data_IF_662196782881
#
_entry.id   IF_662196782881
#
_cell.length_a   1.000
_cell.length_b   1.000
_cell.length_c   1.000
_cell.angle_alpha   90.00
_cell.angle_beta   90.00
_cell.angle_gamma   90.00
#
_symmetry.space_group_name_H-M   'P 1'
#
loop_
_entity.id
_entity.type
_entity.pdbx_description
1 polymer ?
#
# COMPACT_ATOMS: atom_id res chain seq x y z
N UNK A 1 1.23 -0.38 -30.30
CA UNK A 1 1.47 -0.28 -28.32
C UNK A 1 3.06 -0.70 -28.92
N UNK A 2 3.43 0.11 -27.98
CA UNK A 2 5.31 -0.03 -28.32
C UNK A 2 5.20 -1.00 -26.72
N UNK A 3 4.86 -1.40 -25.97
CA UNK A 3 5.27 -1.99 -24.79
C UNK A 3 4.09 -2.76 -24.03
N UNK A 4 4.36 -4.18 -24.08
CA UNK A 4 3.36 -5.30 -22.86
C UNK A 4 4.59 -4.87 -21.47
N UNK A 5 4.18 -4.86 -19.93
CA UNK A 5 4.73 -5.03 -19.48
C UNK A 5 3.97 -6.19 -17.98
N UNK A 6 4.77 -7.46 -18.49
CA UNK A 6 4.44 -8.49 -17.59
C UNK A 6 5.17 -8.58 -16.25
N UNK A 7 4.84 -9.15 -15.10
CA UNK A 7 5.37 -9.14 -13.78
C UNK A 7 4.60 -9.83 -13.06
N UNK A 8 5.08 -10.92 -11.96
CA UNK A 8 4.45 -11.36 -10.73
C UNK A 8 3.81 -10.25 -9.94
N UNK A 9 2.77 -10.11 -9.77
CA UNK A 9 2.29 -9.30 -8.92
C UNK A 9 2.43 -9.30 -7.03
N UNK A 10 2.89 -10.33 -6.89
CA UNK A 10 4.15 -10.54 -5.67
C UNK A 10 5.02 -9.91 -5.85
N UNK A 11 5.31 -8.76 -5.27
CA UNK A 11 7.13 -8.39 -5.45
C UNK A 11 6.98 -7.11 -6.70
N UNK A 12 5.94 -7.69 -8.09
CA UNK A 12 6.48 -7.00 -9.09
C UNK A 12 5.79 -6.15 -9.12
N UNK A 13 4.52 -5.49 -8.63
CA UNK A 13 3.48 -4.53 -9.10
C UNK A 13 3.99 -3.39 -9.04
N UNK A 14 4.73 -2.84 -8.22
CA UNK A 14 5.64 -1.53 -7.60
C UNK A 14 6.41 -0.79 -9.07
N UNK A 15 7.00 -1.75 -9.10
CA UNK A 15 8.06 -1.81 -10.28
C UNK A 15 7.57 -1.45 -11.69
N UNK A 16 6.44 -2.42 -12.07
CA UNK A 16 5.77 -2.49 -13.19
C UNK A 16 5.11 -0.97 -13.69
N UNK A 17 3.93 -0.92 -12.37
CA UNK A 17 3.51 0.41 -12.35
C UNK A 17 4.48 1.70 -12.51
N UNK A 18 5.62 1.71 -11.50
CA UNK A 18 7.04 3.15 -12.04
C UNK A 18 7.14 2.98 -13.65
N UNK A 19 7.49 1.75 -14.12
CA UNK A 19 7.88 1.71 -15.33
C UNK A 19 6.44 2.30 -16.37
N UNK A 20 5.79 1.65 -15.89
CA UNK A 20 4.75 1.97 -16.69
C UNK A 20 4.50 3.70 -17.06
N UNK A 21 4.08 4.04 -15.78
CA UNK A 21 4.68 5.67 -15.48
C UNK A 21 5.85 6.24 -16.91
N UNK A 22 6.86 5.76 -16.53
CA UNK A 22 8.06 6.27 -17.47
C UNK A 22 8.04 6.32 -18.30
N UNK A 23 7.58 5.29 -18.63
CA UNK A 23 7.32 5.08 -20.25
C UNK A 23 6.60 5.81 -21.02
N UNK A 24 5.13 5.85 -20.61
CA UNK A 24 4.32 7.00 -21.26
C UNK A 24 4.64 8.61 -20.70
N UNK A 25 5.63 8.73 -19.61
CA UNK A 25 6.14 9.98 -19.85
C UNK A 25 6.95 9.89 -20.83
N UNK A 26 7.48 8.86 -21.27
CA UNK A 26 8.40 9.07 -22.58
C UNK A 26 7.96 9.14 -24.08
N UNK A 27 6.28 9.11 -23.83
CA UNK A 27 5.90 9.14 -25.05
C UNK A 27 4.86 7.73 -25.72
N UNK A 28 5.79 6.78 -24.68
CA UNK A 28 5.25 5.02 -25.21
C UNK A 28 4.50 5.12 -25.00
N UNK A 29 3.22 3.73 -25.88
CA UNK A 29 2.45 3.66 -25.63
C UNK A 29 2.13 2.04 -24.90
N UNK A 30 2.13 1.83 -23.82
CA UNK A 30 1.85 0.55 -22.71
C UNK A 30 0.81 0.01 -22.58
N UNK A 31 0.58 -1.51 -22.20
CA UNK A 31 -0.29 -2.44 -21.72
C UNK A 31 0.73 -2.83 -20.24
N UNK A 32 -0.14 -2.17 -19.74
CA UNK A 32 0.37 -2.84 -17.99
C UNK A 32 -1.24 -3.68 -16.99
N UNK A 33 -1.75 -4.91 -17.32
CA UNK A 33 -2.49 -5.52 -16.85
C UNK A 33 -2.38 -5.27 -15.19
N UNK A 34 -3.71 -4.11 -14.99
CA UNK A 34 -3.59 -3.34 -13.76
C UNK A 34 -5.42 -4.18 -13.21
N UNK A 35 -6.14 -4.63 -13.52
CA UNK A 35 -7.48 -5.43 -13.62
C UNK A 35 -7.13 -6.53 -13.22
N UNK A 36 -8.42 -7.25 -11.70
CA UNK A 36 -8.21 -8.29 -11.25
C UNK A 36 -9.38 -8.74 -12.51
N UNK A 37 -8.46 -9.91 -13.51
CA UNK A 37 -9.71 -10.64 -14.64
C UNK A 37 -10.23 -11.81 -13.67
N UNK A 38 -11.84 -10.52 -13.80
CA UNK A 38 -12.85 -11.89 -12.75
C UNK A 38 -12.59 -13.08 -14.15
N UNK A 39 -13.04 -14.20 -14.01
CA UNK A 39 -13.53 -15.46 -15.23
C UNK A 39 -14.29 -15.27 -15.80
N UNK A 40 -13.97 -15.37 -17.34
CA UNK A 40 -14.39 -15.23 -18.73
C UNK A 40 -13.22 -15.74 -19.55
N UNK A 41 -12.85 -15.36 -20.94
CA UNK A 41 -12.37 -15.74 -22.30
C UNK A 41 -11.23 -14.80 -22.52
N UNK A 42 -10.54 -14.73 -21.39
CA UNK A 42 -9.77 -13.68 -20.68
C UNK A 42 -8.13 -13.71 -21.46
N UNK A 43 -7.68 -15.19 -21.73
CA UNK A 43 -6.69 -15.73 -22.75
C UNK A 43 -6.65 -14.77 -23.61
N UNK A 44 -7.71 -14.59 -24.30
CA UNK A 44 -7.85 -13.97 -26.12
C UNK A 44 -7.48 -12.66 -25.98
N UNK A 45 -7.73 -11.14 -24.97
CA UNK A 45 -7.44 -10.39 -24.80
C UNK A 45 -6.12 -9.96 -24.51
N UNK A 46 -5.29 -11.13 -23.44
CA UNK A 46 -4.11 -10.96 -22.69
C UNK A 46 -3.55 -10.87 -24.35
N UNK A 47 -3.87 -12.14 -24.67
CA UNK A 47 -2.53 -12.77 -26.17
C UNK A 47 -2.28 -11.78 -27.09
N UNK A 48 -4.09 -10.92 -27.34
CA UNK A 48 -4.17 -9.69 -28.28
C UNK A 48 -3.27 -8.25 -28.06
N UNK A 49 -3.03 -8.57 -26.74
CA UNK A 49 -2.20 -7.31 -26.21
C UNK A 49 -0.44 -7.84 -26.63
N UNK A 50 -0.43 -8.65 -26.14
CA UNK A 50 1.12 -9.06 -26.63
C UNK A 50 1.25 -9.25 -27.73
N UNK A 51 0.01 -9.72 -28.67
CA UNK A 51 0.32 -9.45 -30.43
C UNK A 51 0.50 -8.15 -30.87
N UNK A 52 -0.10 -7.10 -30.27
CA UNK A 52 -0.15 -5.74 -30.25
C UNK A 52 1.28 -4.84 -30.27
N UNK A 53 2.12 -5.65 -29.43
CA UNK A 53 3.48 -5.02 -28.91
C UNK A 53 4.68 -5.33 -29.48
N UNK A 54 5.46 -4.57 -29.93
CA UNK A 54 6.67 -5.04 -30.37
C UNK A 54 7.92 -5.03 -29.21
N UNK A 55 7.56 -4.89 -28.30
CA UNK A 55 8.43 -5.08 -26.76
C UNK A 55 7.59 -5.65 -25.64
N UNK A 56 8.56 -6.51 -24.84
CA UNK A 56 7.77 -7.28 -23.84
C UNK A 56 8.99 -7.19 -22.67
N UNK A 57 8.30 -6.24 -21.94
CA UNK A 57 9.05 -5.99 -20.55
C UNK A 57 8.39 -7.19 -19.44
N UNK A 58 9.64 -7.64 -19.16
CA UNK A 58 9.11 -8.25 -17.70
C UNK A 58 10.12 -8.19 -16.59
N UNK A 59 9.30 -7.98 -15.85
CA UNK A 59 9.60 -7.78 -14.12
C UNK A 59 9.65 -8.46 -13.60
N UNK A 60 11.18 -9.08 -12.92
CA UNK A 60 11.67 -10.21 -12.01
C UNK A 60 11.83 -10.18 -11.31
N UNK A 61 10.60 -9.99 -9.94
CA UNK A 61 11.29 -9.97 -8.52
C UNK A 61 11.89 -11.19 -8.11
N UNK A 62 12.62 -11.29 -6.66
CA UNK A 62 12.89 -12.64 -5.60
C UNK A 62 12.00 -13.71 -6.40
N UNK A 63 12.39 -14.80 -6.59
CA UNK A 63 11.24 -16.37 -6.64
C UNK A 63 10.14 -16.12 -7.49
N UNK A 64 10.25 -14.90 -8.15
CA UNK A 64 8.90 -14.66 -8.99
C UNK A 64 8.53 -15.58 -10.15
N UNK A 65 9.74 -16.29 -10.53
CA UNK A 65 9.84 -17.55 -11.76
C UNK A 65 9.66 -19.02 -10.81
N UNK A 66 9.35 -19.27 -9.81
CA UNK A 66 9.24 -20.52 -9.00
C UNK A 66 7.92 -21.20 -9.04
N UNK A 67 6.64 -20.58 -9.15
CA UNK A 67 5.59 -21.25 -9.56
C UNK A 67 5.66 -21.62 -11.22
N UNK A 68 6.46 -20.86 -12.18
CA UNK A 68 6.42 -21.45 -13.46
C UNK A 68 6.67 -22.87 -13.69
N UNK A 69 6.72 -23.93 -12.90
CA UNK A 69 6.79 -25.14 -13.06
C UNK A 69 5.31 -25.83 -13.32
N UNK A 70 4.68 -25.06 -12.80
CA UNK A 70 2.83 -24.92 -12.93
C UNK A 70 2.45 -24.82 -14.77
N UNK A 71 2.46 -25.50 -15.40
CA UNK A 71 1.98 -24.92 -16.65
C UNK A 71 0.62 -24.72 -17.00
N UNK A 72 -0.11 -24.28 -16.08
CA UNK A 72 -1.26 -23.23 -15.90
C UNK A 72 -0.67 -21.64 -15.35
N UNK A 73 0.52 -21.81 -14.78
CA UNK A 73 1.30 -20.27 -13.99
C UNK A 73 0.65 -19.07 -15.35
N UNK A 74 0.44 -18.12 -15.31
CA UNK A 74 -0.08 -16.95 -15.90
C UNK A 74 1.50 -16.26 -16.47
N UNK A 75 2.21 -15.70 -15.34
CA UNK A 75 3.36 -15.50 -16.21
C UNK A 75 3.86 -16.27 -17.13
N UNK A 76 4.60 -17.80 -16.83
CA UNK A 76 4.43 -18.67 -17.56
C UNK A 76 4.53 -18.42 -18.47
N UNK A 77 2.48 -18.81 -19.06
CA UNK A 77 1.81 -18.55 -20.08
C UNK A 77 2.37 -17.35 -21.11
N UNK A 78 2.14 -16.02 -20.30
CA UNK A 78 2.67 -14.87 -20.94
C UNK A 78 4.16 -15.03 -21.52
N UNK A 79 5.22 -15.32 -20.37
CA UNK A 79 6.59 -15.56 -21.52
C UNK A 79 6.89 -16.45 -22.49
N UNK A 80 5.96 -17.78 -22.14
CA UNK A 80 6.04 -18.96 -23.24
C UNK A 80 5.47 -18.30 -24.59
N UNK A 81 4.23 -17.58 -24.74
CA UNK A 81 3.53 -17.14 -25.46
C UNK A 81 4.67 -15.69 -26.42
N UNK A 82 5.58 -15.03 -25.41
CA UNK A 82 5.89 -13.40 -26.20
C UNK A 82 7.42 -14.30 -26.92
N UNK A 83 7.66 -15.44 -26.39
CA UNK A 83 9.08 -16.27 -26.60
C UNK A 83 8.37 -16.44 -28.21
N UNK A 84 6.72 -17.64 -28.13
CA UNK A 84 6.64 -17.78 -29.40
C UNK A 84 6.65 -16.69 -30.78
N UNK A 85 5.91 -15.63 -30.38
CA UNK A 85 5.70 -14.75 -30.65
C UNK A 85 6.65 -13.68 -31.17
N UNK A 86 7.90 -14.41 -30.96
CA UNK A 86 9.69 -13.69 -31.04
C UNK A 86 9.68 -12.00 -30.70
N UNK A 87 8.75 -11.96 -29.71
CA UNK A 87 8.79 -10.52 -29.11
C UNK A 87 9.75 -10.07 -28.88
N UNK A 88 10.54 -8.56 -28.89
CA UNK A 88 11.54 -8.25 -28.11
C UNK A 88 11.17 -8.31 -26.35
N UNK A 89 12.16 -9.13 -25.94
CA UNK A 89 11.87 -9.50 -24.58
C UNK A 89 13.10 -9.04 -23.73
N UNK A 90 12.55 -8.10 -22.81
CA UNK A 90 13.89 -7.59 -21.88
C UNK A 90 13.39 -7.83 -20.16
N UNK A 91 14.43 -8.62 -19.98
CA UNK A 91 14.12 -8.86 -18.85
C UNK A 91 14.50 -8.33 -17.40
N UNK A 92 13.89 -7.28 -16.69
CA UNK A 92 13.87 -6.52 -15.27
C UNK A 92 14.16 -7.31 -13.80
N UNK A 93 15.62 -7.90 -13.64
CA UNK A 93 16.04 -8.50 -12.72
C UNK A 93 15.56 -7.31 -11.60
N UNK A 94 14.89 -7.51 -10.62
CA UNK A 94 15.32 -6.89 -9.34
C UNK A 94 16.23 -7.63 -8.09
N UNK A 95 16.55 -6.57 -7.33
CA UNK A 95 17.61 -6.51 -6.37
C UNK A 95 17.14 -8.14 -5.85
N UNK A 96 18.21 -9.00 -5.80
CA UNK A 96 17.80 -10.69 -5.30
C UNK A 96 17.04 -11.26 -6.06
N UNK A 97 17.32 -11.32 -7.30
CA UNK A 97 16.80 -11.82 -7.94
C UNK A 97 17.91 -12.77 -8.93
N UNK A 98 17.56 -14.17 -8.83
CA UNK A 98 18.22 -14.61 -9.71
C UNK A 98 17.63 -16.08 -10.25
N UNK A 99 18.25 -16.25 -11.70
CA UNK A 99 17.53 -17.22 -12.72
C UNK A 99 17.31 -18.44 -11.95
N UNK A 100 16.32 -19.51 -11.46
CA UNK A 100 15.89 -21.19 -11.22
C UNK A 100 17.29 -21.50 -11.87
N UNK A 101 17.70 -22.85 -11.13
CA UNK A 101 18.68 -24.20 -12.10
C UNK A 101 17.59 -24.76 -12.81
N UNK A 102 16.49 -24.87 -12.44
CA UNK A 102 15.63 -26.27 -12.97
C UNK A 102 14.32 -25.24 -13.81
N UNK A 103 14.70 -24.25 -14.14
CA UNK A 103 13.42 -23.76 -15.56
C UNK A 103 12.67 -24.62 -15.96
N UNK A 104 11.59 -24.41 -16.27
CA UNK A 104 11.24 -25.10 -17.34
C UNK A 104 11.31 -25.05 -19.08
N UNK A 105 11.57 -26.12 -19.75
CA UNK A 105 12.16 -26.37 -20.92
C UNK A 105 11.48 -25.39 -21.91
N UNK A 106 10.54 -24.64 -21.69
CA UNK A 106 10.23 -23.40 -22.47
C UNK A 106 10.52 -22.21 -22.24
N UNK A 107 11.08 -21.86 -21.03
CA UNK A 107 11.68 -20.66 -20.33
C UNK A 107 13.41 -20.96 -20.35
N UNK A 108 13.85 -21.75 -20.68
CA UNK A 108 15.35 -22.39 -20.44
C UNK A 108 15.79 -21.04 -21.30
N UNK A 109 15.35 -20.13 -22.62
CA UNK A 109 16.25 -19.69 -22.82
C UNK A 109 15.92 -17.75 -22.51
N UNK A 110 15.02 -17.48 -21.74
CA UNK A 110 14.93 -16.62 -20.78
C UNK A 110 16.31 -15.95 -20.04
N UNK A 111 17.44 -16.56 -19.42
CA UNK A 111 18.73 -16.03 -18.79
C UNK A 111 19.26 -15.62 -19.90
N UNK A 112 18.87 -16.10 -21.29
CA UNK A 112 20.04 -15.50 -22.45
C UNK A 112 19.64 -13.94 -23.19
N UNK A 113 17.67 -13.70 -22.73
CA UNK A 113 17.94 -12.40 -23.30
C UNK A 113 18.96 -11.31 -22.84
N UNK A 114 19.24 -10.02 -23.25
CA UNK A 114 19.58 -8.87 -22.96
C UNK A 114 18.50 -8.52 -21.93
N UNK A 115 18.95 -8.27 -20.39
CA UNK A 115 18.22 -7.65 -19.23
C UNK A 115 19.10 -6.91 -18.72
N UNK A 116 18.27 -5.77 -18.20
CA UNK A 116 18.95 -4.83 -16.86
C UNK A 116 18.56 -5.44 -15.27
N UNK A 117 19.81 -5.30 -14.77
CA UNK A 117 19.61 -5.52 -13.09
C UNK A 117 18.94 -4.01 -13.08
N UNK A 118 17.83 -3.63 -12.19
CA UNK A 118 17.22 -2.45 -11.51
C UNK A 118 18.00 -2.41 -10.24
N UNK A 119 18.17 -0.67 -10.62
CA UNK A 119 19.29 -0.19 -9.69
C UNK A 119 18.13 0.62 -8.74
N UNK A 120 18.26 0.80 -7.51
CA UNK A 120 17.18 2.29 -6.64
C UNK A 120 17.98 3.51 -6.90
N UNK A 121 19.35 3.12 -6.59
CA UNK A 121 20.47 4.79 -6.95
C UNK A 121 20.04 5.40 -8.41
N UNK A 122 20.03 3.79 -9.53
CA UNK A 122 20.13 4.84 -10.62
C UNK A 122 18.90 4.47 -11.38
N UNK A 123 17.90 4.50 -10.88
CA UNK A 123 16.49 4.06 -11.87
C UNK A 123 16.35 4.64 -12.88
N UNK A 124 17.03 5.84 -12.89
CA UNK A 124 16.68 6.47 -14.15
C UNK A 124 17.13 6.00 -15.24
N UNK A 125 18.27 5.54 -14.86
CA UNK A 125 19.73 5.28 -15.78
C UNK A 125 19.14 3.96 -16.28
N UNK A 126 18.39 3.17 -15.36
CA UNK A 126 17.82 2.09 -15.84
C UNK A 126 16.60 1.91 -16.30
N UNK A 127 15.81 3.03 -16.45
CA UNK A 127 15.05 3.41 -17.53
C UNK A 127 14.93 3.56 -18.89
N UNK A 128 15.69 4.60 -18.79
CA UNK A 128 16.59 4.63 -19.83
C UNK A 128 16.91 3.66 -21.56
N UNK A 129 17.99 2.87 -19.81
CA UNK A 129 18.61 1.54 -20.78
C UNK A 129 17.59 1.05 -21.44
N UNK A 130 16.45 0.73 -20.63
CA UNK A 130 15.48 -0.17 -21.26
C UNK A 130 14.41 0.27 -22.15
N UNK A 131 14.19 1.90 -22.11
CA UNK A 131 13.89 2.40 -23.07
C UNK A 131 14.42 2.31 -24.66
N UNK A 132 16.09 2.62 -24.12
CA UNK A 132 16.90 2.57 -25.32
C UNK A 132 17.09 0.71 -26.16
N UNK A 133 16.64 -0.16 -25.24
CA UNK A 133 16.79 -1.61 -26.00
C UNK A 133 15.24 -1.87 -26.30
N UNK A 134 14.44 -0.81 -26.50
CA UNK A 134 13.15 -0.93 -27.01
C UNK A 134 13.08 -1.18 -28.81
N UNK A 135 12.32 -1.87 -29.58
CA UNK A 135 12.46 -1.51 -31.05
C UNK A 135 11.19 -0.59 -31.39
N UNK A 136 11.40 0.13 -32.35
CA UNK A 136 11.21 1.30 -33.07
C UNK A 136 10.49 1.85 -32.31
N UNK A 137 10.94 2.81 -31.40
CA UNK A 137 10.42 3.73 -30.44
C UNK A 137 11.12 5.02 -30.83
N UNK A 138 10.50 5.77 -31.54
CA UNK A 138 11.16 7.20 -31.92
C UNK A 138 11.00 8.26 -30.43
N UNK A 139 12.37 8.47 -29.71
CA UNK A 139 12.48 9.14 -28.75
C UNK A 139 12.08 11.06 -29.24
N UNK A 140 11.01 11.59 -28.97
CA UNK A 140 11.46 12.93 -29.09
C UNK A 140 13.35 13.74 -28.98
N UNK A 141 13.90 13.79 -29.47
CA UNK A 141 15.33 14.72 -29.41
C UNK A 141 14.80 15.65 -28.29
N UNK A 142 15.32 15.56 -27.10
CA UNK A 142 15.11 16.31 -25.95
C UNK A 142 15.19 15.32 -24.88
N UNK A 143 15.52 16.35 -23.46
CA UNK A 143 15.66 15.47 -22.03
C UNK A 143 14.36 14.99 -21.68
N UNK A 144 14.14 14.17 -21.70
CA UNK A 144 12.55 13.39 -21.65
C UNK A 144 12.59 12.96 -20.14
N UNK A 145 11.72 14.30 -19.30
CA UNK A 145 11.78 14.03 -18.07
C UNK A 145 10.86 13.08 -17.09
N UNK A 146 11.29 11.68 -17.18
CA UNK A 146 11.06 10.66 -16.57
C UNK A 146 9.62 10.78 -15.57
N UNK A 147 9.65 12.33 -14.93
CA UNK A 147 8.92 12.17 -13.82
C UNK A 147 7.82 13.49 -13.86
N UNK A 148 7.91 13.79 -15.31
CA UNK A 148 6.77 14.94 -15.06
C UNK A 148 5.60 14.94 -14.47
N UNK A 149 4.71 15.87 -13.94
CA UNK A 149 4.11 15.54 -13.06
C UNK A 149 3.03 15.18 -13.60
N UNK A 150 2.43 14.18 -14.26
CA UNK A 150 1.22 13.88 -14.57
C UNK A 150 -0.43 14.34 -13.91
N UNK A 151 -0.95 16.01 -13.99
CA UNK A 151 -1.57 15.67 -13.68
C UNK A 151 -2.78 14.90 -14.37
N UNK A 152 -2.70 14.18 -15.07
CA UNK A 152 -3.30 13.10 -15.74
C UNK A 152 -3.62 11.61 -14.74
N UNK A 153 -2.85 11.31 -14.11
CA UNK A 153 -2.74 10.07 -13.04
C UNK A 153 -4.39 10.23 -12.45
N UNK A 154 -4.56 11.58 -11.64
CA UNK A 154 -6.02 11.77 -11.58
C UNK A 154 -6.99 11.44 -12.14
N UNK A 155 -7.20 11.44 -13.41
CA UNK A 155 -8.24 11.32 -14.27
C UNK A 155 -8.49 9.90 -14.97
N UNK A 156 -7.48 8.95 -14.81
CA UNK A 156 -7.85 7.39 -15.03
C UNK A 156 -7.73 7.06 -13.87
N UNK A 157 -7.72 7.22 -12.31
CA UNK A 157 -7.72 6.33 -11.40
C UNK A 157 -9.72 6.43 -10.54
N UNK A 158 -9.80 5.97 -10.72
CA UNK A 158 -11.28 6.16 -9.71
C UNK A 158 -10.84 6.56 -8.61
N UNK A 159 -11.49 7.96 -7.91
CA UNK A 159 -11.18 8.39 -6.30
C UNK A 159 -10.80 7.58 -5.30
N UNK A 160 -11.50 5.70 -5.78
CA UNK A 160 -11.23 5.20 -4.88
C UNK A 160 -10.24 4.22 -4.72
N UNK A 161 -9.30 4.34 -6.05
CA UNK A 161 -8.25 3.19 -6.69
C UNK A 161 -7.01 4.33 -6.19
N UNK A 162 -7.14 5.21 -5.93
CA UNK A 162 -6.04 6.63 -5.90
C UNK A 162 -5.91 6.39 -4.16
N UNK A 163 -7.02 6.52 -3.44
CA UNK A 163 -7.51 6.12 -1.92
C UNK A 163 -6.68 4.73 -1.63
N UNK A 164 -7.00 4.22 -1.97
CA UNK A 164 -6.53 2.44 -1.69
C UNK A 164 -5.00 2.59 -2.04
N UNK A 165 -4.49 3.09 -3.46
CA UNK A 165 -2.90 3.10 -3.19
C UNK A 165 -2.65 4.34 -2.50
N UNK A 166 -2.86 5.36 -2.06
CA UNK A 166 -1.99 5.50 -0.88
C UNK A 166 -2.33 5.52 0.02
N UNK A 167 -3.35 4.76 0.90
CA UNK A 167 -3.36 3.47 2.27
C UNK A 167 -2.52 2.31 2.07
N UNK A 168 -2.73 1.97 1.07
CA UNK A 168 -1.39 0.82 1.00
C UNK A 168 0.21 1.32 0.64
N UNK A 169 0.48 2.71 0.51
CA UNK A 169 1.74 3.15 0.65
C UNK A 169 1.72 3.80 1.88
N UNK A 170 1.05 4.62 2.97
CA UNK A 170 1.59 4.66 3.81
C UNK A 170 1.60 3.38 4.73
N UNK A 171 1.06 2.48 4.86
CA UNK A 171 0.46 1.36 5.94
C UNK A 171 2.14 0.39 5.62
N UNK A 172 2.60 0.37 3.89
CA UNK A 172 4.11 0.35 4.20
C UNK A 172 4.88 0.84 4.73
N UNK A 173 4.82 1.80 4.65
CA UNK A 173 6.28 2.78 4.80
C UNK A 173 5.57 2.63 6.84
N UNK A 174 4.74 2.23 7.49
CA UNK A 174 4.30 2.54 8.85
C UNK A 174 4.63 1.24 9.83
N UNK A 175 4.84 0.04 8.69
CA UNK A 175 5.32 -1.02 8.97
C UNK A 175 6.68 -1.71 9.89
N UNK A 176 7.07 -0.37 8.86
CA UNK A 176 8.57 -0.65 9.58
C UNK A 176 9.32 -0.15 10.68
N UNK A 177 8.28 0.71 11.40
CA UNK A 177 8.56 0.85 12.74
C UNK A 177 7.50 0.24 13.45
N UNK A 178 6.82 -0.25 13.14
CA UNK A 178 5.45 -1.72 14.00
C UNK A 178 6.71 -2.93 14.27
N UNK A 179 7.24 -3.10 13.33
CA UNK A 179 7.79 -4.50 13.17
C UNK A 179 8.70 -4.37 14.63
N UNK A 180 9.69 -3.80 15.32
CA UNK A 180 10.56 -4.25 16.04
C UNK A 180 9.32 -4.57 17.52
N UNK A 181 8.47 -3.51 17.23
CA UNK A 181 7.73 -3.08 18.50
C UNK A 181 6.35 -4.89 18.90
N UNK A 182 6.35 -5.40 17.21
CA UNK A 182 5.81 -6.25 17.42
C UNK A 182 6.40 -7.57 17.75
N UNK A 183 7.63 -7.37 17.32
CA UNK A 183 8.55 -8.58 17.58
C UNK A 183 8.74 -8.87 19.22
N UNK A 184 8.98 -7.86 19.74
CA UNK A 184 8.70 -7.70 21.20
C UNK A 184 8.08 -8.50 22.04
N UNK A 185 6.74 -7.96 21.42
CA UNK A 185 5.10 -8.06 22.02
C UNK A 185 4.75 -9.98 21.75
N UNK A 186 5.20 -10.08 21.02
CA UNK A 186 5.48 -11.58 20.51
C UNK A 186 6.19 -12.66 21.26
N UNK A 187 7.14 -11.88 21.50
CA UNK A 187 9.06 -13.24 21.41
C UNK A 187 8.59 -14.23 22.85
N UNK A 188 9.15 -15.19 22.13
CA UNK A 188 9.13 -16.14 23.39
C UNK A 188 7.30 -17.02 22.90
N UNK A 189 6.04 -16.39 22.63
CA UNK A 189 5.38 -16.94 22.53
C UNK A 189 4.95 -17.64 21.12
N UNK A 190 3.99 -18.69 21.00
CA UNK A 190 3.82 -19.49 19.92
C UNK A 190 1.87 -19.84 19.88
N UNK A 191 2.02 -19.67 18.66
CA UNK A 191 0.36 -20.22 18.53
C UNK A 191 -0.29 -19.22 18.90
N UNK A 192 -0.24 -17.96 18.60
CA UNK A 192 -1.05 -16.74 18.83
C UNK A 192 -1.94 -16.77 17.78
N UNK A 193 -3.38 -16.19 18.70
CA UNK A 193 -4.88 -15.75 17.24
C UNK A 193 -4.40 -14.33 17.54
N UNK A 194 -4.32 -13.48 16.37
CA UNK A 194 -4.27 -12.00 15.83
C UNK A 194 -5.35 -11.52 15.85
N UNK A 195 -6.43 -10.69 16.12
CA UNK A 195 -7.12 -9.47 15.79
C UNK A 195 -6.61 -8.50 14.70
N UNK A 196 -6.83 -8.38 13.74
CA UNK A 196 -6.55 -7.38 12.89
C UNK A 196 -7.67 -6.21 12.79
N UNK A 197 -7.90 -5.28 13.27
CA UNK A 197 -8.79 -4.57 13.36
C UNK A 197 -9.65 -2.98 12.66
N UNK A 198 -10.35 -2.70 11.90
CA UNK A 198 -10.57 -1.93 10.48
C UNK A 198 -9.52 -1.80 9.69
N UNK A 199 -9.41 -3.14 8.92
CA UNK A 199 -8.28 -3.41 7.74
C UNK A 199 -9.16 -2.40 6.56
N UNK A 200 -7.51 -1.86 6.30
CA UNK A 200 -8.29 -0.89 4.69
C UNK A 200 -7.76 -1.33 3.51
N UNK A 201 -6.69 -2.57 4.04
CA UNK A 201 -6.02 -3.03 3.08
C UNK A 201 -6.01 -4.84 3.31
N UNK A 202 -5.96 -5.37 2.05
CA UNK A 202 -5.34 -7.02 2.68
C UNK A 202 -4.14 -6.82 2.89
N UNK A 203 -2.99 -6.43 2.08
CA UNK A 203 -1.56 -6.52 2.28
C UNK A 203 -1.66 -6.38 3.48
N UNK A 204 -1.60 -5.15 4.39
CA UNK A 204 -1.23 -5.22 5.83
C UNK A 204 -1.80 -6.24 6.56
N UNK A 205 -2.60 -6.51 6.87
CA UNK A 205 -3.34 -8.43 6.95
C UNK A 205 -2.60 -9.16 7.10
N UNK A 206 -2.49 -9.56 5.75
CA UNK A 206 -0.79 -10.30 5.71
C UNK A 206 0.07 -10.66 6.10
N UNK A 207 1.05 -9.02 6.20
CA UNK A 207 1.82 -8.61 6.39
C UNK A 207 1.85 -9.20 8.49
N UNK A 208 0.90 -9.32 8.82
CA UNK A 208 0.83 -10.06 10.40
C UNK A 208 1.43 -11.54 10.47
N UNK A 209 0.93 -12.35 9.54
CA UNK A 209 1.34 -13.39 9.14
C UNK A 209 3.59 -13.96 8.84
N UNK A 210 3.84 -12.68 8.61
CA UNK A 210 5.22 -12.11 8.88
C UNK A 210 6.05 -13.17 10.40
N UNK A 211 5.38 -12.88 11.03
CA UNK A 211 5.65 -13.04 12.66
C UNK A 211 5.33 -14.38 12.78
N UNK A 212 6.20 -15.23 12.94
CA UNK A 212 6.08 -17.19 13.01
C UNK A 212 5.46 -17.44 14.21
N UNK A 213 5.29 -16.59 15.66
CA UNK A 213 4.24 -16.92 16.43
C UNK A 213 2.83 -16.76 16.45
N UNK A 214 2.15 -15.91 15.03
CA UNK A 214 0.90 -15.78 15.06
C UNK A 214 0.27 -16.94 13.63
N UNK A 215 -0.28 -17.77 14.40
CA UNK A 215 -1.14 -19.05 13.21
C UNK A 215 -2.06 -18.67 13.13
N UNK A 216 -3.41 -17.70 13.60
CA UNK A 216 -4.10 -17.57 12.91
C UNK A 216 -4.50 -16.07 12.90
N UNK A 217 -5.00 -15.34 11.99
CA UNK A 217 -5.19 -14.21 11.67
C UNK A 217 -6.55 -14.02 11.56
N UNK A 218 -7.63 -13.01 12.13
CA UNK A 218 -8.60 -12.71 12.24
C UNK A 218 -8.92 -11.44 11.37
N UNK A 219 -9.31 -10.79 10.33
CA UNK A 219 -9.15 -9.16 9.54
C UNK A 219 -10.06 -8.85 9.86
N UNK A 220 -11.06 -7.72 10.89
CA UNK A 220 -12.22 -7.18 10.42
C UNK A 220 -11.59 -5.96 9.83
N UNK A 221 -13.37 -5.49 8.67
CA UNK A 221 -13.23 -4.60 7.91
C UNK A 221 -14.97 -4.45 7.91
N UNK A 222 -14.73 -2.73 7.67
CA UNK A 222 -16.30 -2.34 6.75
C UNK A 222 -16.65 -2.94 5.87
N UNK A 223 -15.52 -3.18 5.18
CA UNK A 223 -15.64 -2.99 3.58
C UNK A 223 -16.17 -4.98 3.04
N UNK A 224 -17.37 -4.80 2.23
CA UNK A 224 -17.13 -6.90 1.76
C UNK A 224 -15.94 -6.65 0.39
N UNK A 225 -15.80 -5.63 -0.20
CA UNK A 225 -14.33 -6.29 -1.01
C UNK A 225 -13.34 -6.69 -0.29
N UNK A 226 -12.64 -6.19 0.48
CA UNK A 226 -12.17 -6.42 1.19
C UNK A 226 -11.53 -7.97 2.10
N UNK A 227 -13.23 -7.94 2.26
CA UNK A 227 -13.60 -9.45 2.76
C UNK A 227 -13.59 -10.32 1.75
N UNK A 228 -14.11 -10.26 1.05
CA UNK A 228 -13.97 -10.73 -0.84
C UNK A 228 -12.89 -11.13 -0.86
N UNK A 229 -12.02 -10.41 -1.39
CA UNK A 229 -10.54 -10.66 -1.86
C UNK A 229 -9.83 -11.36 -0.68
N UNK A 230 -9.16 -10.84 0.55
CA UNK A 230 -8.75 -10.87 1.12
C UNK A 230 -9.27 -13.08 1.47
N UNK A 231 -10.37 -13.34 1.55
CA UNK A 231 -11.18 -14.72 1.76
C UNK A 231 -10.69 -15.60 0.43
N UNK A 232 -10.88 -14.73 -0.56
CA UNK A 232 -10.27 -15.73 -1.46
C UNK A 232 -8.56 -15.97 -2.06
N UNK A 233 -8.30 -15.58 -1.19
CA UNK A 233 -6.45 -15.29 -1.74
C UNK A 233 -5.84 -16.40 -0.31
N UNK A 234 -6.80 -16.81 0.69
CA UNK A 234 -6.52 -17.51 1.53
C UNK A 234 -5.35 -19.01 1.67
N UNK A 235 -5.36 -19.52 0.17
CA UNK A 235 -4.73 -20.39 -0.50
C UNK A 235 -3.18 -19.78 -0.46
N UNK A 236 -2.95 -19.13 -0.01
CA UNK A 236 -1.50 -18.18 -0.18
C UNK A 236 -1.03 -18.25 0.66
N UNK A 237 -1.51 -18.50 1.91
CA UNK A 237 -0.77 -18.26 3.34
C UNK A 237 0.21 -19.67 3.35
N UNK A 238 0.82 -19.33 4.10
CA UNK A 238 2.33 -20.84 4.43
C UNK A 238 1.27 -21.77 5.46
N UNK A 239 1.65 -22.97 4.76
CA UNK A 239 1.24 -24.22 5.39
C UNK A 239 1.34 -24.24 6.59
N UNK A 240 -0.03 -24.04 7.68
CA UNK A 240 -0.17 -24.00 8.88
C UNK A 240 -0.64 -23.06 9.23
N UNK A 241 -0.73 -21.65 8.68
CA UNK A 241 -1.25 -20.08 8.73
C UNK A 241 -2.68 -20.06 8.18
N UNK A 242 -3.56 -19.94 9.26
CA UNK A 242 -5.05 -19.29 8.77
C UNK A 242 -5.29 -17.97 8.80
N UNK A 243 -5.92 -17.55 7.85
CA UNK A 243 -6.34 -15.97 7.93
C UNK A 243 -8.27 -16.20 7.29
N UNK A 244 -8.82 -15.02 8.11
CA UNK A 244 -10.49 -15.18 8.15
C UNK A 244 -10.38 -13.43 8.27
N UNK A 245 -11.25 -13.44 6.73
CA UNK A 245 -11.64 -11.85 6.80
C UNK A 245 -13.16 -11.48 7.35
N UNK A 246 -13.60 -10.87 8.09
CA UNK A 246 -14.81 -10.86 8.06
C UNK A 246 -15.44 -9.40 8.19
N UNK A 247 -16.75 -8.98 7.95
CA UNK A 247 -16.88 -7.57 7.32
C UNK A 247 -18.37 -7.60 8.67
N UNK A 248 -17.82 -6.35 9.78
CA UNK A 248 -18.31 -6.06 10.61
C UNK A 248 -18.89 -4.71 10.78
N UNK A 249 -19.97 -4.05 11.53
CA UNK A 249 -20.51 -3.30 11.66
C UNK A 249 -20.06 -3.07 13.16
N UNK A 250 -18.89 -1.63 13.38
CA UNK A 250 -17.97 -1.14 13.80
C UNK A 250 -18.99 -0.40 15.19
N UNK A 251 -19.74 0.26 14.48
CA UNK A 251 -20.69 1.44 15.47
C UNK A 251 -21.84 0.68 15.81
N UNK A 252 -22.58 -0.62 15.25
CA UNK A 252 -23.31 -1.13 15.39
C UNK A 252 -23.38 -1.24 16.85
N UNK A 253 -24.76 -1.22 18.10
CA UNK A 253 -24.66 -1.91 19.23
C UNK A 253 -24.52 -3.32 19.45
N UNK A 254 -24.79 -4.04 18.81
CA UNK A 254 -24.28 -5.51 18.31
C UNK A 254 -22.78 -6.36 17.98
N UNK A 255 -22.01 -4.75 17.97
CA UNK A 255 -20.44 -5.07 17.48
C UNK A 255 -19.99 -6.61 18.42
N UNK A 256 -20.04 -6.43 19.31
CA UNK A 256 -19.33 -7.07 20.65
C UNK A 256 -19.96 -8.69 20.38
N UNK A 257 -20.95 -9.30 19.76
CA UNK A 257 -22.02 -10.12 19.22
C UNK A 257 -21.29 -10.44 18.14
N UNK A 258 -21.59 -9.77 17.11
CA UNK A 258 -20.72 -9.79 15.33
C UNK A 258 -19.33 -10.29 15.72
N UNK A 259 -18.40 -9.90 16.39
CA UNK A 259 -16.87 -9.94 16.95
C UNK A 259 -16.92 -11.87 17.07
N UNK A 260 -17.89 -12.09 18.45
CA UNK A 260 -18.16 -13.25 18.98
C UNK A 260 -18.34 -14.33 17.84
N UNK A 261 -19.35 -14.37 17.13
CA UNK A 261 -19.71 -15.12 15.99
C UNK A 261 -18.42 -15.27 14.55
N UNK A 262 -17.88 -13.95 14.34
CA UNK A 262 -16.25 -14.05 13.58
C UNK A 262 -15.32 -14.91 14.48
N UNK A 263 -15.11 -14.74 16.09
CA UNK A 263 -14.46 -15.85 16.59
C UNK A 263 -14.64 -16.95 16.14
N UNK A 264 -16.17 -17.76 16.61
CA UNK A 264 -16.98 -18.80 16.71
C UNK A 264 -16.60 -19.40 14.97
N UNK A 265 -16.68 -18.47 13.97
CA UNK A 265 -16.55 -18.73 12.71
C UNK A 265 -14.90 -19.28 12.19
N UNK A 266 -14.30 -18.95 12.84
CA UNK A 266 -12.73 -18.77 13.01
C UNK A 266 -12.42 -19.99 13.91
N UNK A 267 -13.02 -20.68 14.20
CA UNK A 267 -12.58 -21.78 14.97
C UNK A 267 -11.56 -21.21 16.69
N UNK A 268 -11.53 -19.83 17.11
CA UNK A 268 -11.30 -19.38 18.26
C UNK A 268 -11.87 -18.88 19.62
N UNK A 269 -11.63 -19.51 20.36
CA UNK A 269 -11.84 -18.77 21.92
C UNK A 269 -11.80 -17.71 22.39
N UNK A 270 -10.77 -16.67 22.00
CA UNK A 270 -9.83 -15.79 22.55
C UNK A 270 -8.83 -15.69 21.77
N UNK A 271 -8.24 -13.99 21.65
CA UNK A 271 -7.62 -13.51 21.42
C UNK A 271 -6.26 -13.04 21.79
N UNK A 272 -4.75 -13.33 21.58
CA UNK A 272 -3.68 -12.81 21.92
C UNK A 272 -2.76 -11.63 21.79
N UNK A 273 -3.02 -11.34 20.57
CA UNK A 273 -2.79 -10.28 19.75
C UNK A 273 -3.43 -9.14 19.16
N UNK A 274 -3.84 -7.82 19.27
CA UNK A 274 -4.80 -7.17 19.19
C UNK A 274 -3.97 -5.86 18.21
N UNK A 275 -3.78 -5.44 16.99
CA UNK A 275 -3.78 -4.58 16.03
C UNK A 275 -4.39 -3.65 15.37
N UNK A 276 -4.66 -2.69 15.85
CA UNK A 276 -5.48 -1.48 15.58
C UNK A 276 -4.06 -0.31 14.47
N UNK A 277 -4.07 -0.54 13.29
CA UNK A 277 -3.27 0.74 12.54
C UNK A 277 -4.28 1.32 11.92
N UNK A 278 -4.27 2.94 12.07
CA UNK A 278 -5.37 3.88 11.97
C UNK A 278 -6.45 3.98 11.88
N UNK A 279 -7.12 2.73 13.09
CA UNK A 279 -8.69 2.62 13.46
C UNK A 279 -9.07 2.93 14.33
N UNK A 280 -8.49 3.65 15.21
CA UNK A 280 -9.16 4.79 16.68
C UNK A 280 -9.76 5.90 16.05
N UNK A 281 -8.94 6.47 15.24
CA UNK A 281 -9.34 7.90 14.71
C UNK A 281 -10.62 8.05 13.74
N UNK A 282 -10.94 7.19 13.17
CA UNK A 282 -12.07 6.65 12.25
C UNK A 282 -13.33 5.72 13.38
N UNK A 283 -13.24 5.97 14.21
CA UNK A 283 -14.48 5.39 15.43
C UNK A 283 -14.97 6.36 16.11
N UNK A 284 -15.95 6.54 15.83
CA UNK A 284 -16.65 7.66 16.84
C UNK A 284 -17.44 7.26 17.73
N UNK A 285 -17.18 5.93 18.42
CA UNK A 285 -17.13 5.34 20.11
C UNK A 285 -16.43 4.55 20.03
N UNK A 286 -14.81 4.88 19.95
CA UNK A 286 -13.60 4.16 20.22
C UNK A 286 -13.75 3.20 21.46
N UNK A 287 -13.78 3.63 22.38
CA UNK A 287 -13.71 2.80 23.81
C UNK A 287 -15.35 1.58 24.12
N UNK A 288 -16.44 1.78 23.20
CA UNK A 288 -17.04 1.04 23.37
C UNK A 288 -16.71 -0.18 22.29
N UNK A 289 -15.95 0.04 21.01
CA UNK A 289 -15.15 -0.92 20.56
C UNK A 289 -14.04 -1.89 21.23
N UNK A 290 -13.53 -1.20 21.55
CA UNK A 290 -11.89 -1.56 22.62
C UNK A 290 -12.73 -2.04 23.69
N UNK A 291 -13.75 -2.04 24.51
CA UNK A 291 -14.21 -2.69 25.85
C UNK A 291 -15.28 -3.93 24.82
N UNK A 292 -15.20 -4.05 23.78
CA UNK A 292 -15.90 -4.90 23.13
C UNK A 292 -14.99 -6.39 23.13
N UNK A 293 -13.75 -5.72 22.30
CA UNK A 293 -12.72 -6.45 22.24
C UNK A 293 -12.36 -6.98 23.32
N UNK A 294 -12.15 -6.59 24.42
CA UNK A 294 -11.82 -6.67 25.52
C UNK A 294 -12.26 -7.74 26.25
N UNK A 295 -13.26 -8.01 26.03
CA UNK A 295 -14.22 -9.18 26.55
C UNK A 295 -13.09 -10.68 25.87
N UNK A 296 -12.83 -10.54 24.88
CA UNK A 296 -12.31 -11.71 24.17
C UNK A 296 -10.93 -11.75 24.80
N UNK A 297 -10.24 -11.37 25.14
CA UNK A 297 -8.72 -11.31 25.31
C UNK A 297 -8.39 -12.29 26.21
N UNK A 298 -7.47 -12.74 26.20
CA UNK A 298 -7.04 -14.32 26.73
C UNK A 298 -5.54 -13.54 27.54
N UNK A 299 -5.77 -14.22 28.71
CA UNK A 299 -4.95 -13.83 29.79
C UNK A 299 -3.11 -13.35 28.77
N UNK A 300 -2.75 -12.49 29.41
CA UNK A 300 -0.83 -12.50 28.83
C UNK A 300 -1.52 -11.35 27.47
N UNK A 301 -2.55 -11.41 26.70
CA UNK A 301 -2.90 -10.49 25.82
C UNK A 301 -2.17 -9.41 25.83
N UNK A 302 -1.48 -9.07 24.19
CA UNK A 302 -1.23 -8.10 23.98
C UNK A 302 -1.68 -6.89 22.91
N UNK A 303 -2.05 -5.60 22.73
CA UNK A 303 -2.45 -4.84 21.70
C UNK A 303 -1.01 -3.73 21.16
N UNK A 304 -1.21 -3.73 19.83
CA UNK A 304 -0.41 -2.58 19.81
C UNK A 304 -1.23 -1.75 19.03
N UNK A 305 -1.05 -0.55 18.69
CA UNK A 305 -2.16 0.29 18.67
C UNK A 305 -1.46 1.64 17.31
N UNK A 306 -1.13 2.02 16.68
CA UNK A 306 -0.95 2.68 15.28
C UNK A 306 -1.55 3.66 14.92
N UNK A 307 -1.67 4.98 15.49
CA UNK A 307 -2.24 5.88 14.87
C UNK A 307 -1.95 7.68 14.63
N UNK A 308 -2.49 8.43 14.46
CA UNK A 308 -1.39 10.03 13.45
C UNK A 308 -2.23 10.53 14.89
N UNK A 309 -1.34 11.79 15.01
CA UNK A 309 -1.05 12.63 15.80
C UNK A 309 -0.63 14.09 15.22
N UNK A 310 -1.57 15.24 14.48
CA UNK A 310 -1.68 15.67 13.57
C UNK A 310 -0.36 17.15 14.11
N UNK A 311 -0.65 17.31 16.02
CA UNK A 311 -0.04 17.96 17.03
C UNK A 311 1.20 17.85 16.85
N UNK A 312 1.67 16.78 16.13
CA UNK A 312 3.19 16.41 16.15
C UNK A 312 3.98 16.50 14.89
N UNK A 313 3.25 17.22 13.68
CA UNK A 313 4.03 17.17 12.65
C UNK A 313 4.34 18.54 12.67
N UNK A 314 5.73 18.89 12.07
CA UNK A 314 6.40 20.15 11.66
C UNK A 314 6.77 19.79 10.62
N UNK A 315 6.90 21.25 9.96
CA UNK A 315 8.27 21.67 8.69
C UNK A 315 8.75 22.56 8.72
N UNK A 316 10.65 22.92 8.43
CA UNK A 316 10.76 23.87 8.55
C UNK A 316 11.94 24.04 7.82
N UNK A 317 12.30 25.01 6.95
CA UNK A 317 11.57 26.11 6.97
C UNK A 317 10.07 26.22 5.85
N UNK A 318 8.94 26.68 6.72
CA UNK A 318 7.84 26.85 6.13
C UNK A 318 8.00 28.20 5.29
N UNK A 319 7.95 28.52 4.27
CA UNK A 319 7.69 29.79 3.35
C UNK A 319 6.70 29.81 3.53
N UNK A 320 6.10 31.28 3.80
CA UNK A 320 4.98 32.03 3.76
C UNK A 320 3.64 31.27 4.52
N UNK A 321 4.14 30.03 4.93
CA UNK A 321 3.23 29.38 6.23
C UNK A 321 2.51 28.61 5.36
N UNK A 322 3.02 28.14 4.30
CA UNK A 322 2.06 27.05 3.33
C UNK A 322 1.91 25.85 4.07
N UNK A 323 2.89 25.42 4.37
CA UNK A 323 3.01 23.70 4.82
C UNK A 323 1.62 24.31 6.08
N UNK A 324 1.92 25.02 7.42
CA UNK A 324 0.99 25.00 8.33
C UNK A 324 -0.76 25.66 7.93
N UNK A 325 -0.83 26.35 7.02
CA UNK A 325 -1.91 26.88 6.26
C UNK A 325 -2.33 25.26 5.79
N UNK A 326 -1.77 24.70 5.34
CA UNK A 326 -2.59 23.25 4.34
C UNK A 326 -3.19 22.37 5.53
N UNK A 327 -2.07 22.57 6.52
CA UNK A 327 -2.39 20.89 7.67
C UNK A 327 -3.47 21.73 8.76
N UNK A 328 -3.52 23.60 8.91
CA UNK A 328 -5.04 23.53 9.14
C UNK A 328 -6.35 23.45 8.50
N UNK A 329 -6.17 22.44 7.16
CA UNK A 329 -7.77 22.11 6.85
C UNK A 329 -7.46 20.90 7.30
N UNK A 330 -7.02 20.38 7.94
CA UNK A 330 -7.63 18.56 7.65
C UNK A 330 -8.56 18.29 8.93
N UNK A 331 -8.46 19.42 9.95
CA UNK A 331 -9.77 19.41 11.00
C UNK A 331 -10.88 19.25 10.54
N UNK A 332 -10.92 20.07 8.96
CA UNK A 332 -12.24 20.21 8.19
C UNK A 332 -12.48 19.43 7.16
N UNK A 333 -11.29 18.66 7.19
CA UNK A 333 -12.12 16.73 6.44
C UNK A 333 -12.58 15.95 6.52
N UNK A 334 -14.16 15.93 6.49
CA UNK A 334 -15.06 14.96 7.17
C UNK A 334 -14.73 13.61 6.30
N UNK A 335 -14.34 13.49 5.97
CA UNK A 335 -14.24 12.07 5.04
C UNK A 335 -12.61 11.39 5.44
N UNK A 336 -12.00 12.17 6.18
CA UNK A 336 -10.66 11.50 7.26
C UNK A 336 -10.93 11.24 8.83
N UNK A 337 -10.56 10.56 9.04
CA UNK A 337 -10.64 10.13 10.63
C UNK A 337 -10.12 11.87 11.81
N UNK A 338 -10.21 11.09 12.80
CA UNK A 338 -9.99 12.42 13.53
C UNK A 338 -8.37 12.51 13.94
N UNK A 339 -7.71 13.16 13.50
CA UNK A 339 -6.09 13.29 13.46
C UNK A 339 -5.68 13.63 14.13
N UNK A 340 -6.07 14.49 15.35
CA UNK A 340 -5.60 14.26 17.06
C UNK A 340 -5.76 12.89 17.67
N UNK A 341 -5.93 12.15 17.35
CA UNK A 341 -6.40 10.69 18.03
C UNK A 341 -5.10 10.47 18.93
N UNK A 342 -4.06 9.84 18.23
CA UNK A 342 -2.79 9.71 18.80
C UNK A 342 -2.56 9.96 19.99
N UNK A 343 -2.95 11.11 20.49
CA UNK A 343 -2.68 12.03 22.04
C UNK A 343 -3.79 11.41 22.72
N UNK A 344 -4.95 10.41 21.84
CA UNK A 344 -6.10 10.21 23.11
C UNK A 344 -6.01 9.33 23.19
N UNK A 345 -5.38 8.14 22.74
CA UNK A 345 -5.50 6.47 22.64
C UNK A 345 -5.21 6.04 24.03
N UNK A 346 -4.00 6.93 25.02
CA UNK A 346 -3.17 6.80 26.00
C UNK A 346 -4.66 6.26 26.88
N UNK A 347 -5.61 7.47 26.93
CA UNK A 347 -6.61 7.95 28.11
C UNK A 347 -7.74 7.04 27.49
N UNK A 348 -8.29 6.40 26.27
CA UNK A 348 -8.54 5.34 25.76
C UNK A 348 -8.48 3.68 26.54
N UNK A 349 -7.01 3.47 26.44
CA UNK A 349 -6.59 1.92 26.96
C UNK A 349 -6.46 2.03 28.16
N UNK A 350 -5.96 2.99 29.02
CA UNK A 350 -6.11 3.38 30.30
C UNK A 350 -7.00 2.97 30.92
N UNK A 351 -8.66 3.03 30.16
CA UNK A 351 -10.30 2.35 30.85
C UNK A 351 -10.00 1.05 30.65
N UNK A 352 -9.44 0.21 29.82
CA UNK A 352 -9.07 -1.33 30.06
C UNK A 352 -8.06 -1.76 31.33
N UNK A 353 -7.78 -1.00 32.17
CA UNK A 353 -6.91 -0.99 32.92
C UNK A 353 -6.00 -2.33 32.70
N UNK A 354 -5.01 -2.33 31.69
CA UNK A 354 -3.82 -2.71 31.27
C UNK A 354 -3.10 -3.04 32.39
N UNK A 355 -2.18 -4.07 32.56
CA UNK A 355 -0.35 -4.06 33.25
C UNK A 355 0.14 -2.98 32.92
N UNK A 356 0.75 -3.00 31.27
CA UNK A 356 1.13 -1.54 31.08
C UNK A 356 0.76 -1.23 29.73
N UNK A 357 1.05 -0.27 29.47
CA UNK A 357 1.29 1.06 28.39
C UNK A 357 2.60 1.67 28.08
N UNK A 358 2.87 1.74 26.88
CA UNK A 358 4.64 2.09 26.48
C UNK A 358 3.86 2.90 24.97
N UNK A 359 4.30 3.62 25.22
CA UNK A 359 4.24 4.80 24.27
C UNK A 359 5.06 5.31 23.24
N UNK A 360 5.44 4.78 21.90
CA UNK A 360 6.75 5.27 21.47
C UNK A 360 6.24 6.50 19.84
N UNK A 361 7.09 7.59 19.97
CA UNK A 361 6.45 8.50 19.25
C UNK A 361 7.61 8.45 17.68
N UNK A 362 6.87 8.45 17.00
CA UNK A 362 7.61 8.49 15.61
C UNK A 362 7.94 9.30 14.35
N UNK A 363 8.80 10.59 14.70
CA UNK A 363 8.77 11.24 13.20
C UNK A 363 9.21 11.09 11.77
N UNK A 364 8.36 10.40 11.14
CA UNK A 364 8.77 9.84 9.44
C UNK A 364 9.11 11.11 8.80
N UNK A 365 10.70 11.06 8.59
CA UNK A 365 10.90 12.99 8.34
C UNK A 365 11.60 12.75 7.39
N UNK A 366 11.68 13.44 6.03
CA UNK A 366 12.88 13.89 5.07
C UNK A 366 13.90 13.52 4.91
N UNK A 367 14.84 13.69 5.94
CA UNK A 367 16.53 13.64 6.52
C UNK A 367 16.78 13.32 5.56
N UNK A 368 16.78 12.38 5.50
CA UNK A 368 17.44 10.90 5.05
C UNK A 368 16.81 9.99 4.20
N UNK A 369 15.50 10.48 3.86
CA UNK A 369 14.59 9.72 2.49
C UNK A 369 15.38 10.45 0.92
N UNK A 370 15.29 9.28 0.38
CA UNK A 370 15.41 9.42 -0.85
C UNK A 370 14.26 10.07 -1.85
N UNK A 371 14.64 10.65 -2.99
CA UNK A 371 13.58 11.74 -3.88
C UNK A 371 12.24 10.82 -3.27
N UNK A 372 12.15 9.43 -4.27
CA UNK A 372 11.28 8.39 -4.96
C UNK A 372 10.59 7.96 -3.24
N UNK A 373 10.79 8.11 -1.51
CA UNK A 373 10.17 8.40 -0.91
C UNK A 373 9.64 9.20 -0.01
N UNK A 374 10.23 9.98 -0.27
CA UNK A 374 9.95 11.71 -0.38
C UNK A 374 8.30 12.14 -1.62
N UNK A 375 8.29 11.21 -2.53
CA UNK A 375 7.16 11.80 -3.17
C UNK A 375 6.08 10.26 -2.51
N UNK A 376 6.54 9.16 -1.88
CA UNK A 376 5.67 8.53 -1.45
C UNK A 376 5.13 9.40 -0.40
N UNK A 377 5.86 10.35 0.42
CA UNK A 377 5.33 10.71 1.60
C UNK A 377 4.57 12.03 1.44
N UNK A 378 4.95 12.58 -0.05
CA UNK A 378 4.12 13.69 -0.32
C UNK A 378 2.74 13.19 -0.51
N UNK A 379 2.92 12.56 -1.49
CA UNK A 379 1.78 11.77 -1.92
C UNK A 379 0.58 10.99 -0.27
N UNK A 380 0.85 10.51 0.35
CA UNK A 380 0.24 9.60 1.36
C UNK A 380 -0.35 10.90 2.53
N UNK A 381 0.81 12.01 2.33
CA UNK A 381 0.31 13.10 3.64
C UNK A 381 -0.29 14.41 2.71
N UNK A 382 -0.37 14.52 1.63
CA UNK A 382 -1.49 15.81 0.95
C UNK A 382 -2.15 15.36 -0.09
N UNK A 383 -1.94 14.51 -0.83
CA UNK A 383 -2.85 14.21 -2.07
C UNK A 383 -3.94 13.91 -1.92
N UNK A 384 -4.49 13.31 -0.91
CA UNK A 384 -6.14 13.28 -0.60
C UNK A 384 -6.84 15.12 -0.16
N UNK A 385 -6.02 15.69 0.55
CA UNK A 385 -6.93 16.88 0.47
C UNK A 385 -7.36 17.22 -0.36
N UNK A 386 -6.94 17.95 -1.74
CA UNK A 386 -7.34 18.40 -2.74
C UNK A 386 -8.50 17.47 -3.18
N UNK A 387 -8.15 15.96 -3.30
CA UNK A 387 -9.81 15.20 -4.02
C UNK A 387 -10.92 15.07 -2.83
N UNK A 388 -11.01 15.21 -1.32
CA UNK A 388 -11.62 15.11 -0.39
C UNK A 388 -12.50 16.45 -0.39
N UNK A 389 -11.92 17.67 -0.36
CA UNK A 389 -12.23 18.57 -0.14
C UNK A 389 -13.26 19.43 -1.89
N UNK A 390 -12.54 18.87 -2.69
CA UNK A 390 -13.63 18.41 -4.43
C UNK A 390 -14.29 18.06 -4.01
N UNK A 391 -14.67 16.53 -3.54
CA UNK A 391 -15.89 15.69 -3.46
C UNK A 391 -16.60 16.69 -2.36
N UNK A 392 -16.38 17.34 -0.90
CA UNK A 392 -17.23 17.88 -0.15
C UNK A 392 -17.96 19.48 -0.89
N UNK A 393 -17.72 19.98 -2.14
CA UNK A 393 -18.06 20.86 -3.40
C UNK A 393 -19.32 20.28 -4.10
N UNK A 394 -18.64 19.14 -4.92
CA UNK A 394 -19.42 18.16 -5.14
C UNK A 394 -20.95 18.15 -4.69
N UNK A 395 -20.63 17.46 -3.09
CA UNK A 395 -22.04 17.11 -2.33
C UNK A 395 -22.80 18.68 -1.71
N UNK A 396 -21.87 19.61 -1.70
CA UNK A 396 -22.57 20.98 -0.98
C UNK A 396 -21.99 21.80 -1.52
N UNK A 397 -22.12 22.46 -2.90
CA UNK A 397 -21.81 23.28 -3.69
C UNK A 397 -21.53 24.58 -2.76
N UNK A 398 -22.26 25.31 -1.55
CA UNK A 398 -22.32 26.30 -0.57
C UNK A 398 -21.25 26.08 0.30
N UNK A 399 -20.93 25.08 0.66
CA UNK A 399 -19.80 24.85 1.57
C UNK A 399 -18.51 26.16 1.16
N UNK A 400 -17.92 26.97 2.20
CA UNK A 400 -17.45 28.16 2.22
C UNK A 400 -16.12 27.51 2.77
N UNK A 401 -15.80 26.96 3.13
CA UNK A 401 -14.41 26.28 4.03
C UNK A 401 -14.47 25.45 2.77
N UNK A 402 -14.72 24.41 2.26
CA UNK A 402 -14.16 23.44 1.29
C UNK A 402 -14.12 24.30 -0.09
N UNK A 403 -14.98 25.19 -0.56
CA UNK A 403 -14.06 26.29 -1.39
C UNK A 403 -12.80 26.94 -1.16
N UNK A 404 -12.83 27.50 0.01
CA UNK A 404 -11.34 28.33 0.80
C UNK A 404 -10.19 27.09 0.40
N UNK A 405 -10.16 25.58 0.82
CA UNK A 405 -9.26 24.61 0.33
C UNK A 405 -8.82 23.93 -0.66
N UNK A 406 -9.98 24.57 -1.88
CA UNK A 406 -9.86 23.88 -3.01
C UNK A 406 -9.51 25.49 -3.89
N UNK A 407 -9.56 26.28 -3.52
CA UNK A 407 -8.76 27.73 -3.56
C UNK A 407 -7.70 27.85 -4.06
N UNK A 408 -7.24 27.48 -2.53
CA UNK A 408 -5.85 27.43 -1.91
C UNK A 408 -5.00 26.45 -2.60
N UNK A 409 -5.81 25.17 -2.65
CA UNK A 409 -4.86 24.11 -3.63
C UNK A 409 -4.73 24.47 -4.96
N UNK A 410 -5.79 24.78 -5.53
CA UNK A 410 -5.40 25.40 -6.79
C UNK A 410 -4.05 26.12 -7.07
N UNK A 411 -4.25 26.99 -6.39
CA UNK A 411 -3.23 28.37 -6.41
C UNK A 411 -1.83 27.71 -5.75
N UNK A 412 -1.89 26.84 -4.87
CA UNK A 412 -0.58 26.92 -4.01
C UNK A 412 -0.06 25.67 -3.99
N UNK A 413 -0.78 24.37 -4.40
CA UNK A 413 -0.41 23.05 -4.22
C UNK A 413 1.11 22.74 -5.25
N UNK A 414 1.16 23.48 -5.68
CA UNK A 414 2.35 23.23 -6.51
C UNK A 414 3.84 23.63 -5.70
N UNK A 415 3.56 25.10 -5.20
CA UNK A 415 4.48 25.53 -4.42
C UNK A 415 4.77 24.67 -3.25
N UNK A 416 3.65 24.43 -2.92
CA UNK A 416 4.07 23.18 -1.71
C UNK A 416 4.90 21.95 -1.85
N UNK A 417 4.54 21.20 -2.94
CA UNK A 417 5.39 20.51 -3.40
C UNK A 417 6.65 20.51 -3.92
N UNK A 418 7.03 21.58 -4.52
CA UNK A 418 8.39 22.50 -4.80
C UNK A 418 9.10 22.58 -3.91
N UNK A 419 8.49 23.18 -2.12
CA UNK A 419 8.93 23.47 -0.85
C UNK A 419 8.91 22.55 -0.51
N UNK A 420 8.16 20.71 -0.54
CA UNK A 420 8.53 20.12 -0.10
C UNK A 420 9.96 19.24 -0.75
N UNK A 421 10.43 19.00 -2.00
CA UNK A 421 11.41 18.63 -2.15
C UNK A 421 12.73 19.78 -2.50
N UNK A 422 12.55 20.85 -1.68
CA UNK A 422 13.76 21.69 -1.48
C UNK A 422 15.15 20.80 -0.26
N UNK A 423 15.78 21.11 -0.72
CA UNK A 423 16.77 20.52 -0.09
C UNK A 423 16.77 21.05 1.69
N UNK A 424 16.37 22.07 1.66
CA UNK A 424 16.48 22.91 2.94
C UNK A 424 15.58 22.55 4.11
N UNK A 425 14.23 21.69 3.10
CA UNK A 425 13.07 21.94 3.74
C UNK A 425 13.01 20.49 4.94
N UNK A 426 12.52 20.19 5.83
CA UNK A 426 12.53 19.08 6.83
C UNK A 426 10.94 18.88 7.10
N UNK A 427 10.74 18.01 6.66
CA UNK A 427 8.76 17.63 7.18
C UNK A 427 9.32 16.50 7.43
N UNK A 428 8.42 16.38 9.18
CA UNK A 428 8.21 15.33 9.69
C UNK A 428 6.94 14.76 10.51
N UNK A 429 6.90 13.69 9.85
CA UNK A 429 5.33 13.20 10.44
C UNK A 429 4.84 13.25 12.14
N UNK A 430 3.31 13.30 12.28
CA UNK A 430 3.33 12.70 13.61
C UNK A 430 2.25 11.22 13.66
N UNK A 431 3.28 10.29 14.04
CA UNK A 431 2.73 9.16 14.62
C UNK A 431 3.40 8.41 15.69
N UNK A 432 2.05 8.10 16.39
CA UNK A 432 2.30 6.87 18.34
C UNK A 432 2.64 5.77 17.61
N UNK A 433 2.96 5.08 18.34
CA UNK A 433 2.58 3.59 18.11
C UNK A 433 2.48 3.37 19.75
N UNK A 434 1.39 2.78 20.61
CA UNK A 434 1.33 1.81 21.70
C UNK A 434 1.35 0.74 21.78
N UNK A 435 2.37 0.13 22.61
CA UNK A 435 2.08 -1.32 22.78
C UNK A 435 1.21 -1.77 24.45
N UNK A 436 0.86 -2.43 24.23
CA UNK A 436 -0.57 -2.46 25.79
C UNK A 436 -0.02 -3.98 26.04
N UNK A 437 -0.13 -4.25 26.74
CA UNK A 437 -0.07 -5.60 27.82
C UNK A 437 -1.61 -5.61 28.88
N UNK A 438 -2.02 -6.54 28.71
CA UNK A 438 -3.04 -7.28 29.45
C UNK A 438 -2.89 -8.27 30.61
#
# INVERSE_FOLDING_TARGET
MDVFISYRREGGYAMARLLYECFNNAGLSVFLDLEELRAGPFNEKLYEAIDKCENFVLVLPPNSLDRCHNENDWLRLEIEYAIQKQKNIIPIMMVGFSFPDNLPHSLQKLPYFNGVQSSREYFDATVKKIISMCKNVNMADGSVDLYKRHDDIRYYMDEDELEKHRLITEDSMLLKYEKPIMNDLVKGKADLVCLDVNVLSTTGSYARLDYPEITKLIALTYNDDITKRGNLNKNECDEGNEINFFTVQFESDDFEHQLGECLKAAKVDGIDVVCLSMAIMDFKKPFKILNAIQSYLNDDAVMIVRDVDDGAVFTYPDKDGLFAKFQSFYIHNIYSGYRYTGRQVYSLIKKMDPRSITLERYGINTSSMSRNEKKMMFESWFSFIPNDFNRMLRENPNSKIAREVVDFCDQYYDDLYEQFFSRDVLFSSGYVIYSVRF
#
